data_IF_614401846401
#
_entry.id   IF_614401846401
#
_cell.length_a   1.000
_cell.length_b   1.000
_cell.length_c   1.000
_cell.angle_alpha   90.00
_cell.angle_beta   90.00
_cell.angle_gamma   90.00
#
_symmetry.space_group_name_H-M   'P 1'
#
loop_
_entity.id
_entity.type
_entity.pdbx_description
1 polymer ?
#
# COMPACT_ATOMS: atom_id res chain seq x y z
N UNK A 1 19.30 -1.25 -3.29
CA UNK A 1 19.78 -2.21 -3.98
C UNK A 1 21.39 -1.75 -3.69
N UNK A 2 21.89 -0.24 -3.86
CA UNK A 2 23.09 -0.09 -3.96
C UNK A 2 24.17 -0.88 -2.80
N UNK A 3 25.39 -1.30 -3.49
CA UNK A 3 26.41 -2.17 -2.77
C UNK A 3 26.00 -3.32 -2.79
N UNK A 4 24.81 -4.36 -2.85
CA UNK A 4 24.57 -5.73 -2.79
C UNK A 4 25.05 -6.31 -3.74
N UNK A 5 25.55 -5.99 -4.47
CA UNK A 5 26.00 -6.70 -5.86
C UNK A 5 27.69 -6.69 -5.67
N UNK A 6 28.22 -5.72 -4.90
CA UNK A 6 29.58 -6.09 -4.66
C UNK A 6 29.59 -6.75 -2.94
N UNK A 7 28.86 -6.69 -2.15
CA UNK A 7 28.88 -7.54 -1.15
C UNK A 7 28.13 -9.30 -1.54
N UNK A 8 26.91 -9.28 -1.83
CA UNK A 8 26.83 -10.71 -2.14
C UNK A 8 27.50 -11.26 -3.36
N UNK A 9 27.62 -10.62 -4.82
CA UNK A 9 28.43 -11.36 -5.68
C UNK A 9 27.20 -11.58 -6.63
N UNK A 10 27.41 -11.66 -8.17
CA UNK A 10 26.63 -11.88 -9.22
C UNK A 10 25.22 -13.12 -9.36
N UNK A 11 25.99 -13.98 -8.38
CA UNK A 11 24.99 -15.26 -8.21
C UNK A 11 23.72 -14.89 -7.26
N UNK A 12 24.00 -13.97 -6.29
CA UNK A 12 22.92 -13.16 -5.75
C UNK A 12 22.43 -11.85 -6.01
N UNK A 13 23.23 -11.31 -7.04
CA UNK A 13 22.07 -10.32 -7.25
C UNK A 13 22.89 -9.96 -8.93
N UNK A 14 21.64 -10.15 -9.52
CA UNK A 14 21.94 -9.86 -11.07
C UNK A 14 21.26 -9.11 -11.59
N UNK A 15 22.24 -7.98 -12.29
CA UNK A 15 22.37 -6.63 -12.63
C UNK A 15 21.19 -7.11 -14.47
N UNK A 16 20.41 -7.25 -14.49
CA UNK A 16 20.04 -7.20 -15.81
C UNK A 16 19.66 -6.16 -16.89
N UNK A 17 19.57 -6.37 -17.72
CA UNK A 17 19.44 -5.46 -19.59
C UNK A 17 17.96 -5.03 -18.43
N UNK A 18 17.25 -4.14 -18.97
CA UNK A 18 16.19 -3.29 -18.79
C UNK A 18 15.17 -3.94 -19.85
N UNK A 19 14.27 -4.99 -19.25
CA UNK A 19 13.66 -5.55 -19.82
C UNK A 19 12.35 -6.25 -18.86
N UNK A 20 11.61 -5.41 -18.10
CA UNK A 20 10.86 -5.72 -17.55
C UNK A 20 9.76 -7.37 -17.55
N UNK A 21 9.41 -7.29 -18.78
CA UNK A 21 8.53 -8.53 -18.87
C UNK A 21 9.69 -10.22 -18.82
N UNK A 22 11.57 -9.55 -19.41
CA UNK A 22 12.37 -11.04 -19.31
C UNK A 22 12.52 -11.18 -18.62
N UNK A 23 13.06 -9.89 -17.57
CA UNK A 23 13.67 -10.21 -16.21
C UNK A 23 12.48 -10.83 -15.18
N UNK A 24 11.41 -10.13 -15.01
CA UNK A 24 10.28 -10.96 -14.42
C UNK A 24 9.89 -12.48 -14.83
N UNK A 25 9.87 -12.84 -15.95
CA UNK A 25 9.61 -14.30 -16.19
C UNK A 25 10.57 -15.16 -15.93
N UNK A 26 11.78 -14.46 -16.28
CA UNK A 26 13.12 -15.17 -15.65
C UNK A 26 13.26 -15.87 -13.74
N UNK A 27 13.01 -14.28 -13.06
CA UNK A 27 12.52 -14.53 -11.72
C UNK A 27 11.14 -15.43 -10.73
N UNK A 28 10.29 -15.72 -11.90
CA UNK A 28 8.87 -16.50 -11.87
C UNK A 28 9.52 -18.02 -12.05
N UNK A 29 10.17 -18.04 -13.25
CA UNK A 29 10.92 -19.42 -13.15
C UNK A 29 11.86 -20.18 -12.11
N UNK A 30 12.82 -19.18 -11.71
CA UNK A 30 13.60 -19.21 -10.82
C UNK A 30 12.58 -19.83 -9.22
N UNK A 31 11.18 -18.84 -8.94
CA UNK A 31 10.57 -19.51 -7.89
C UNK A 31 9.91 -20.88 -8.42
N UNK A 32 9.29 -20.73 -9.05
CA UNK A 32 9.01 -22.37 -9.52
C UNK A 32 9.76 -23.58 -9.63
N UNK A 33 11.16 -23.24 -9.88
CA UNK A 33 12.39 -23.82 -9.26
C UNK A 33 12.83 -24.44 -7.66
N UNK A 34 12.21 -23.38 -6.70
CA UNK A 34 12.48 -23.31 -5.74
C UNK A 34 13.37 -22.30 -4.91
N UNK A 35 14.11 -21.18 -5.84
CA UNK A 35 14.39 -20.33 -5.19
C UNK A 35 13.21 -19.24 -4.44
N UNK A 36 14.14 -17.89 -3.93
CA UNK A 36 12.88 -17.07 -3.67
C UNK A 36 13.72 -15.67 -4.23
N UNK A 37 12.99 -14.62 -5.48
CA UNK A 37 13.47 -13.92 -6.25
C UNK A 37 12.91 -12.64 -5.18
N UNK A 38 13.74 -11.76 -5.03
CA UNK A 38 13.46 -10.53 -5.05
C UNK A 38 13.43 -9.93 -6.47
N UNK A 39 12.32 -9.13 -7.45
CA UNK A 39 12.64 -8.43 -8.58
C UNK A 39 12.39 -6.86 -7.82
N UNK A 40 13.27 -6.19 -7.96
CA UNK A 40 12.84 -4.60 -7.76
C UNK A 40 13.08 -3.93 -9.18
N UNK A 41 11.48 -3.27 -9.07
CA UNK A 41 11.11 -2.34 -10.31
C UNK A 41 12.16 -0.79 -10.18
N UNK A 42 12.03 -0.22 -10.89
CA UNK A 42 12.94 0.85 -10.77
C UNK A 42 11.74 2.00 -10.66
N UNK A 43 10.30 1.69 -10.91
CA UNK A 43 8.95 2.08 -10.38
C UNK A 43 8.18 1.27 -10.85
N UNK A 44 6.90 0.76 -10.04
CA UNK A 44 5.82 0.65 -10.31
C UNK A 44 5.25 0.18 -11.64
N UNK A 45 5.18 1.90 -11.93
CA UNK A 45 5.02 2.45 -13.64
C UNK A 45 5.39 1.23 -14.55
N UNK A 46 6.52 0.84 -14.58
CA UNK A 46 7.62 -0.09 -15.21
C UNK A 46 7.03 -1.49 -15.42
N UNK A 47 6.32 -1.71 -14.12
CA UNK A 47 5.35 -2.88 -14.01
C UNK A 47 4.57 -3.81 -14.73
N UNK A 48 4.06 -2.29 -15.22
CA UNK A 48 2.74 -2.91 -16.11
C UNK A 48 3.53 -3.79 -17.90
N UNK A 49 4.59 -3.29 -18.06
CA UNK A 49 5.48 -4.16 -18.72
C UNK A 49 5.52 -5.79 -18.36
N UNK A 50 5.25 -5.89 -17.69
CA UNK A 50 5.81 -7.55 -16.49
C UNK A 50 4.11 -8.17 -16.21
N UNK A 51 2.74 -7.36 -16.69
CA UNK A 51 1.36 -7.74 -16.63
C UNK A 51 1.73 -9.06 -16.29
N UNK A 52 1.58 -9.34 -17.80
CA UNK A 52 1.14 -11.11 -17.80
C UNK A 52 2.13 -12.23 -17.07
N UNK A 53 3.18 -11.80 -16.98
CA UNK A 53 4.23 -12.53 -15.78
C UNK A 53 3.83 -12.61 -14.09
N UNK A 54 3.33 -11.24 -13.88
CA UNK A 54 2.61 -11.18 -12.85
C UNK A 54 1.19 -11.85 -12.52
N UNK A 55 0.30 -11.34 -13.71
CA UNK A 55 -0.89 -11.94 -13.03
C UNK A 55 -1.61 -13.30 -13.68
N UNK A 56 -0.93 -13.56 -14.78
CA UNK A 56 -0.98 -15.00 -15.45
C UNK A 56 -0.24 -15.69 -15.05
N UNK A 57 0.65 -15.78 -14.81
CA UNK A 57 2.40 -16.85 -14.41
C UNK A 57 2.24 -16.78 -12.96
N UNK A 58 2.63 -16.00 -12.20
CA UNK A 58 2.85 -16.07 -10.95
C UNK A 58 1.69 -16.04 -9.84
N UNK A 59 0.74 -15.62 -9.93
CA UNK A 59 -0.53 -15.60 -9.46
C UNK A 59 -1.34 -16.38 -9.74
N UNK A 60 -1.57 -17.17 -10.55
CA UNK A 60 -2.66 -18.26 -11.19
C UNK A 60 -1.24 -19.90 -10.97
N UNK A 61 -0.74 -20.04 -11.23
CA UNK A 61 0.49 -21.20 -10.83
C UNK A 61 -0.37 -22.15 -10.34
N UNK A 62 -0.31 -21.52 -8.93
CA UNK A 62 -0.08 -22.37 -7.73
C UNK A 62 -1.66 -23.35 -7.68
N UNK A 63 -2.75 -22.02 -8.58
CA UNK A 63 -3.96 -22.83 -8.67
C UNK A 63 -4.43 -23.88 -9.56
N UNK A 64 -3.76 -23.50 -11.01
CA UNK A 64 -3.76 -24.17 -12.26
C UNK A 64 -2.80 -25.49 -11.89
N UNK A 65 -1.87 -25.40 -10.76
CA UNK A 65 -1.01 -26.81 -10.68
C UNK A 65 -1.59 -27.62 -9.77
N UNK A 66 -2.65 -27.17 -9.42
CA UNK A 66 -3.65 -27.95 -8.22
C UNK A 66 -2.47 -27.72 -6.80
N UNK A 67 -2.48 -26.37 -6.48
CA UNK A 67 -1.27 -26.68 -5.17
C UNK A 67 0.05 -27.44 -5.25
N UNK A 68 0.57 -27.68 -5.85
CA UNK A 68 1.62 -28.42 -6.63
C UNK A 68 3.01 -27.42 -7.02
N UNK A 69 2.83 -26.32 -7.34
CA UNK A 69 3.90 -25.43 -7.65
C UNK A 69 3.50 -24.23 -6.70
N UNK A 70 4.28 -23.37 -6.33
CA UNK A 70 4.32 -22.32 -5.90
C UNK A 70 5.07 -21.16 -5.95
N UNK A 71 5.14 -20.00 -6.05
CA UNK A 71 5.50 -18.75 -6.62
C UNK A 71 5.92 -18.00 -5.77
N UNK A 72 7.00 -18.43 -4.45
CA UNK A 72 7.74 -17.55 -3.76
C UNK A 72 8.48 -16.50 -3.58
N UNK A 73 7.83 -15.06 -4.46
CA UNK A 73 8.61 -14.10 -5.29
C UNK A 73 8.32 -12.58 -4.67
N UNK A 74 9.12 -11.86 -4.52
CA UNK A 74 8.43 -10.74 -3.96
C UNK A 74 8.85 -9.70 -5.32
N UNK A 75 7.74 -8.83 -5.98
CA UNK A 75 8.10 -7.63 -6.68
C UNK A 75 8.18 -6.43 -5.73
N UNK A 76 9.07 -5.48 -6.03
CA UNK A 76 9.23 -4.08 -5.43
C UNK A 76 9.28 -3.01 -6.03
N UNK A 77 9.01 -2.24 -5.57
CA UNK A 77 9.82 -0.85 -6.04
C UNK A 77 8.80 0.50 -5.51
N UNK A 78 9.35 2.00 -6.11
CA UNK A 78 8.03 2.74 -5.60
C UNK A 78 7.10 2.41 -6.65
N UNK A 79 6.08 3.37 -6.02
CA UNK A 79 4.50 3.59 -5.95
C UNK A 79 4.29 4.68 -5.72
N UNK A 80 2.91 5.12 -6.46
CA UNK A 80 2.66 6.43 -6.15
C UNK A 80 3.52 7.89 -6.85
N UNK A 81 2.78 9.14 -6.39
CA UNK A 81 3.99 10.08 -6.90
C UNK A 81 5.03 10.61 -6.86
N UNK A 82 5.76 11.04 -6.98
CA UNK A 82 7.37 11.27 -6.58
C UNK A 82 7.00 13.13 -6.22
N UNK A 83 8.01 13.43 -7.45
CA UNK A 83 8.15 15.02 -7.05
C UNK A 83 9.08 15.13 -8.60
N UNK A 84 7.41 15.84 -9.03
CA UNK A 84 6.97 16.39 -10.63
C UNK A 84 7.74 15.37 -11.51
N UNK A 85 7.20 13.57 -11.64
CA UNK A 85 7.57 12.91 -12.48
C UNK A 85 6.61 13.06 -13.59
N UNK A 86 5.57 13.36 -13.78
CA UNK A 86 4.20 13.51 -14.47
C UNK A 86 3.50 12.38 -14.57
N UNK A 87 2.75 12.07 -15.29
CA UNK A 87 1.54 11.01 -15.61
C UNK A 87 1.86 9.54 -15.55
N UNK A 88 2.79 9.22 -16.30
CA UNK A 88 3.76 7.83 -16.35
C UNK A 88 4.27 7.16 -15.15
N UNK A 89 4.67 8.37 -14.52
CA UNK A 89 5.70 7.99 -13.14
C UNK A 89 5.12 7.84 -11.92
N UNK A 90 3.99 8.65 -11.71
CA UNK A 90 3.01 8.93 -10.75
C UNK A 90 2.09 8.37 -10.20
N UNK A 91 1.39 6.94 -10.98
CA UNK A 91 0.35 6.00 -10.61
C UNK A 91 0.51 5.38 -9.52
N UNK A 92 -0.50 5.14 -8.76
CA UNK A 92 -0.49 4.00 -7.47
C UNK A 92 -0.91 2.66 -7.96
N UNK A 93 -0.68 1.98 -7.67
CA UNK A 93 -0.54 0.25 -8.66
C UNK A 93 -1.67 0.01 -7.62
N UNK A 94 -2.19 0.27 -6.29
CA UNK A 94 -2.00 -0.81 -4.82
C UNK A 94 -3.49 -1.19 -5.35
N UNK A 95 -4.85 -0.69 -5.64
CA UNK A 95 -5.68 -0.84 -6.15
C UNK A 95 -6.28 -2.01 -7.21
N UNK A 96 -5.21 -1.77 -8.21
CA UNK A 96 -4.87 -2.73 -9.25
C UNK A 96 -4.64 -4.23 -9.46
N UNK A 97 -3.53 -4.28 -8.43
CA UNK A 97 -2.61 -5.70 -8.03
C UNK A 97 -3.64 -5.79 -6.79
N UNK A 98 -4.30 -5.61 -5.73
CA UNK A 98 -5.24 -5.78 -4.93
C UNK A 98 -6.36 -6.42 -5.49
N UNK A 99 -6.84 -6.35 -6.74
CA UNK A 99 -8.13 -7.03 -7.19
C UNK A 99 -8.11 -8.22 -8.09
N UNK A 100 -6.24 -8.47 -8.03
CA UNK A 100 -6.12 -9.83 -8.72
C UNK A 100 -5.59 -10.89 -7.85
N UNK A 101 -6.76 -12.05 -7.71
CA UNK A 101 -6.68 -13.05 -6.89
C UNK A 101 -5.20 -13.98 -7.20
N UNK A 102 -4.86 -14.06 -5.77
CA UNK A 102 -2.94 -15.60 -5.90
C UNK A 102 -2.11 -13.88 -5.51
N UNK A 103 -2.55 -13.10 -5.59
CA UNK A 103 -1.68 -11.82 -5.27
C UNK A 103 -1.21 -11.69 -3.32
N UNK A 104 -0.54 -11.05 -3.02
CA UNK A 104 -0.81 -10.39 -1.59
C UNK A 104 0.13 -8.90 -1.80
N UNK A 105 -0.73 -8.05 -1.06
CA UNK A 105 -0.32 -6.43 -1.60
C UNK A 105 0.06 -5.69 -0.27
N UNK A 106 1.29 -5.21 -0.15
CA UNK A 106 1.40 -4.43 1.07
C UNK A 106 2.11 -3.67 0.51
N UNK A 107 1.86 -2.43 1.75
CA UNK A 107 2.11 -1.07 1.00
C UNK A 107 2.60 -0.28 2.50
N UNK A 108 3.40 -0.71 2.81
CA UNK A 108 4.06 0.19 4.40
C UNK A 108 4.37 1.75 4.13
N UNK A 109 3.74 2.00 5.36
CA UNK A 109 4.23 3.66 5.95
C UNK A 109 5.60 3.75 6.84
N UNK A 110 5.59 3.18 7.64
CA UNK A 110 6.89 3.24 8.68
C UNK A 110 8.24 2.31 8.16
N UNK A 111 9.81 2.63 9.05
CA UNK A 111 11.10 1.68 8.15
C UNK A 111 10.64 0.78 8.99
N UNK A 112 10.12 0.79 10.09
CA UNK A 112 10.16 -0.85 11.28
C UNK A 112 9.02 -1.63 10.10
N UNK A 113 7.35 -1.07 10.08
CA UNK A 113 7.01 -1.86 9.14
C UNK A 113 7.18 -2.61 7.55
N UNK A 114 7.80 -1.54 6.90
CA UNK A 114 8.53 -1.91 5.97
C UNK A 114 9.53 -2.92 6.00
N UNK A 115 10.38 -2.53 7.23
CA UNK A 115 11.42 -3.94 7.20
C UNK A 115 11.05 -5.19 7.54
N UNK A 116 10.40 -5.09 8.62
CA UNK A 116 9.20 -6.13 9.21
C UNK A 116 8.42 -7.01 8.07
N UNK A 117 7.41 -6.36 7.48
CA UNK A 117 6.72 -6.86 6.23
C UNK A 117 7.49 -7.10 5.27
N UNK A 118 8.65 -6.59 4.74
CA UNK A 118 9.35 -7.06 3.56
C UNK A 118 10.78 -8.87 4.06
N UNK A 119 10.39 -8.87 5.46
CA UNK A 119 10.65 -10.11 5.34
C UNK A 119 10.06 -10.98 5.42
N UNK A 120 8.56 -10.66 6.40
CA UNK A 120 7.65 -11.80 5.98
C UNK A 120 7.34 -11.50 4.11
N UNK A 121 7.47 -11.09 3.48
CA UNK A 121 7.21 -11.05 2.42
C UNK A 121 8.12 -12.27 1.68
N UNK A 122 9.28 -12.54 1.90
CA UNK A 122 10.58 -13.19 1.99
C UNK A 122 10.06 -14.34 1.91
N UNK A 123 9.79 -14.83 2.91
CA UNK A 123 9.34 -16.23 3.41
C UNK A 123 8.00 -16.66 2.87
N UNK A 124 7.27 -15.72 2.51
CA UNK A 124 5.71 -15.68 2.14
C UNK A 124 5.79 -17.22 0.76
N UNK A 125 5.42 -18.13 0.49
CA UNK A 125 5.43 -18.99 -0.29
C UNK A 125 4.44 -18.39 -1.72
N UNK A 126 3.93 -17.53 -1.30
CA UNK A 126 3.15 -16.94 -2.61
C UNK A 126 3.50 -15.70 -3.10
N UNK A 127 2.95 -14.81 -4.60
CA UNK A 127 3.67 -13.77 -4.95
C UNK A 127 3.19 -12.52 -4.24
N UNK A 128 4.24 -11.97 -3.65
CA UNK A 128 3.93 -10.34 -2.96
C UNK A 128 4.16 -9.29 -3.97
N UNK A 129 3.36 -8.33 -4.01
CA UNK A 129 3.54 -7.26 -4.31
C UNK A 129 4.14 -6.46 -3.48
N UNK A 130 4.85 -5.23 -3.29
CA UNK A 130 5.40 -4.71 -1.80
C UNK A 130 5.72 -3.66 -2.84
N UNK A 131 4.85 -2.56 -2.21
CA UNK A 131 4.85 -0.94 -3.24
C UNK A 131 5.29 -0.01 -2.19
N UNK A 132 6.24 0.61 -2.53
CA UNK A 132 7.16 1.20 -1.50
C UNK A 132 6.54 2.93 -1.94
N UNK A 133 6.92 3.73 -1.28
CA UNK A 133 7.19 5.05 -1.90
C UNK A 133 8.18 6.00 -1.66
N UNK A 134 8.58 6.37 -2.78
CA UNK A 134 9.82 7.24 -3.50
C UNK A 134 9.99 8.38 -2.31
N UNK A 135 8.71 9.08 -1.38
CA UNK A 135 9.04 10.35 -0.39
C UNK A 135 9.14 9.73 0.62
N UNK A 136 8.85 8.58 1.08
CA UNK A 136 8.92 7.88 1.94
C UNK A 136 10.27 7.63 1.98
N UNK A 137 11.42 7.15 1.56
CA UNK A 137 12.97 6.86 1.54
C UNK A 137 13.41 8.04 2.20
N UNK A 138 13.06 9.57 1.63
CA UNK A 138 13.96 10.11 2.29
C UNK A 138 13.20 10.83 3.86
N UNK A 139 12.37 9.76 4.41
CA UNK A 139 11.55 10.39 5.52
C UNK A 139 12.85 9.62 6.61
N UNK A 140 12.71 10.42 7.70
CA UNK A 140 13.75 9.73 8.94
C UNK A 140 12.55 8.94 10.48
N UNK A 141 12.56 7.97 10.63
CA UNK A 141 11.93 7.49 11.49
C UNK A 141 12.61 7.21 12.77
N UNK A 142 12.24 6.92 14.03
CA UNK A 142 13.01 6.69 14.97
C UNK A 142 13.73 5.14 15.09
N UNK A 143 14.95 5.21 15.07
CA UNK A 143 15.70 3.55 15.02
C UNK A 143 15.52 3.10 16.25
N UNK A 144 15.12 3.29 17.41
CA UNK A 144 14.57 2.41 18.46
C UNK A 144 12.93 1.71 18.27
N UNK A 145 12.40 2.01 17.60
CA UNK A 145 11.13 1.35 16.96
C UNK A 145 11.32 0.43 15.69
N UNK A 146 13.00 0.16 15.46
CA UNK A 146 12.84 -0.57 14.45
C UNK A 146 13.35 -2.25 15.37
N UNK A 147 12.27 -3.10 15.03
CA UNK A 147 12.37 -3.98 15.64
C UNK A 147 12.90 -5.08 14.74
N UNK A 148 13.80 -6.13 15.13
CA UNK A 148 13.92 -7.31 14.39
C UNK A 148 12.97 -8.39 14.04
N UNK A 149 11.86 -7.90 14.33
CA UNK A 149 10.60 -9.09 14.31
C UNK A 149 9.94 -8.86 13.21
N UNK A 150 9.43 -10.29 12.36
CA UNK A 150 8.81 -10.29 11.34
C UNK A 150 7.34 -9.45 11.87
N UNK A 151 6.92 -8.51 10.85
CA UNK A 151 5.37 -8.11 10.78
C UNK A 151 4.43 -9.19 10.44
N UNK A 152 3.30 -9.64 10.69
CA UNK A 152 2.61 -10.52 10.01
C UNK A 152 1.61 -9.97 8.81
N UNK A 153 1.67 -10.44 7.38
CA UNK A 153 0.70 -10.49 6.56
C UNK A 153 -0.77 -10.19 6.79
N UNK A 154 -1.31 -9.39 6.61
CA UNK A 154 -2.70 -9.01 6.62
C UNK A 154 -3.17 -8.28 8.11
N UNK A 155 -2.21 -8.13 8.73
CA UNK A 155 -2.35 -7.16 9.66
C UNK A 155 -2.72 -5.78 10.33
N UNK A 156 -3.33 -4.96 10.18
CA UNK A 156 -3.33 -3.91 10.76
C UNK A 156 -2.74 -3.49 11.55
N UNK A 157 -2.53 -2.02 11.82
CA UNK A 157 -2.34 -1.47 13.09
C UNK A 157 -2.76 -0.22 13.67
N UNK A 158 -3.10 -0.12 15.03
CA UNK A 158 -3.86 1.02 15.48
C UNK A 158 -2.60 1.72 15.64
N UNK A 159 -2.52 2.59 14.95
CA UNK A 159 -1.27 3.78 14.93
C UNK A 159 -1.73 4.56 15.59
N UNK A 160 -2.86 5.44 16.12
CA UNK A 160 -2.71 5.98 17.36
C UNK A 160 -4.73 5.80 17.45
N UNK A 161 -5.17 5.86 18.68
CA UNK A 161 -6.06 5.60 19.45
C UNK A 161 -6.98 6.98 19.43
N UNK A 162 -8.50 6.57 19.33
CA UNK A 162 -9.22 7.93 19.33
C UNK A 162 -10.76 7.38 19.65
N UNK A 163 -11.47 8.60 19.15
CA UNK A 163 -13.08 7.72 19.83
C UNK A 163 -14.34 8.52 18.96
N UNK A 164 -13.98 9.49 18.27
CA UNK A 164 -14.70 10.46 17.63
C UNK A 164 -15.23 9.98 15.78
N UNK A 165 -13.65 9.44 15.81
CA UNK A 165 -14.05 8.81 14.29
C UNK A 165 -12.31 7.70 13.72
N UNK A 166 -12.55 7.27 12.65
CA UNK A 166 -11.61 6.48 12.39
C UNK A 166 -11.14 6.97 11.00
N UNK A 167 -9.89 7.21 11.03
CA UNK A 167 -9.04 7.29 9.44
C UNK A 167 -7.96 5.85 9.33
N UNK A 168 -8.90 5.73 7.72
CA UNK A 168 -8.07 4.24 7.45
C UNK A 168 -6.95 4.79 6.40
N UNK A 169 -6.01 4.49 6.28
CA UNK A 169 -4.66 4.51 5.47
C UNK A 169 -3.77 3.62 5.62
N UNK A 170 -3.34 4.01 3.90
CA UNK A 170 -1.85 2.98 4.02
C UNK A 170 -0.25 4.09 3.08
N UNK A 171 0.98 3.54 3.03
CA UNK A 171 1.96 3.92 2.56
C UNK A 171 1.53 5.61 3.00
N UNK A 172 1.87 6.19 2.11
CA UNK A 172 2.21 8.14 2.18
C UNK A 172 1.17 8.53 2.12
N UNK A 173 -0.40 8.01 2.41
CA UNK A 173 -1.56 8.08 2.85
C UNK A 173 -1.67 8.89 4.33
N UNK A 174 -0.56 7.66 5.39
CA UNK A 174 -0.80 8.06 6.61
C UNK A 174 0.34 9.38 7.21
N UNK A 175 1.00 9.88 5.72
CA UNK A 175 1.32 11.47 6.30
C UNK A 175 0.35 12.10 6.80
N UNK A 176 -1.15 12.40 5.71
CA UNK A 176 -1.98 13.18 5.34
C UNK A 176 -2.84 13.09 7.03
N UNK A 177 -3.35 11.32 7.04
CA UNK A 177 -4.02 11.21 8.24
C UNK A 177 -2.95 11.51 9.73
N UNK A 178 -2.23 11.50 9.82
CA UNK A 178 -1.25 11.50 10.89
C UNK A 178 -1.18 13.42 11.15
N UNK A 179 -1.29 14.01 10.26
CA UNK A 179 -0.88 15.35 10.18
C UNK A 179 -2.60 15.74 10.42
N UNK A 180 -3.55 15.43 9.09
CA UNK A 180 -4.66 15.60 9.88
C UNK A 180 -5.26 15.92 11.57
N UNK A 181 -5.08 14.75 12.10
CA UNK A 181 -5.17 13.92 12.99
C UNK A 181 -5.04 15.18 14.33
N UNK A 182 -3.71 15.53 13.76
CA UNK A 182 -3.04 16.82 15.01
C UNK A 182 -3.45 17.70 15.09
N UNK A 183 -4.29 18.67 13.60
CA UNK A 183 -5.07 19.18 13.52
C UNK A 183 -6.63 19.31 14.16
N UNK A 184 -6.48 18.02 14.19
CA UNK A 184 -8.44 18.34 14.28
C UNK A 184 -8.67 17.70 16.12
N UNK A 185 -7.30 17.16 16.92
CA UNK A 185 -7.39 17.68 18.00
C UNK A 185 -7.34 18.58 18.63
N UNK A 186 -6.62 19.43 18.45
CA UNK A 186 -6.36 20.99 18.28
C UNK A 186 -7.96 21.55 18.98
N UNK A 187 -9.13 21.13 17.61
CA UNK A 187 -10.18 20.90 17.96
C UNK A 187 -11.06 20.87 18.67
N UNK A 188 -10.67 19.47 19.62
CA UNK A 188 -11.28 18.74 20.42
C UNK A 188 -11.81 17.33 19.43
N UNK A 189 -11.84 17.07 17.99
CA UNK A 189 -12.21 15.78 17.53
C UNK A 189 -10.96 15.12 18.19
N UNK A 190 -11.30 13.62 18.34
CA UNK A 190 -10.31 12.44 18.78
C UNK A 190 -10.43 11.17 17.67
N UNK A 191 -9.26 11.11 17.11
CA UNK A 191 -9.20 10.54 15.38
C UNK A 191 -8.50 9.34 16.26
N UNK A 192 -9.53 7.80 15.80
CA UNK A 192 -8.25 7.14 15.39
C UNK A 192 -7.65 6.68 14.31
N UNK A 193 -6.18 6.32 14.36
CA UNK A 193 -5.83 6.33 13.04
C UNK A 193 -5.44 4.45 12.82
N UNK A 194 -5.92 4.00 11.99
CA UNK A 194 -5.85 2.40 11.18
C UNK A 194 -4.70 2.73 10.49
N UNK A 195 -3.53 2.06 10.34
CA UNK A 195 -2.74 1.74 9.14
C UNK A 195 -2.68 0.48 8.56
N UNK A 196 -3.14 0.32 7.40
CA UNK A 196 -3.43 -1.36 6.65
C UNK A 196 -2.47 -1.72 6.89
N UNK A 197 -1.44 -1.49 6.55
CA UNK A 197 0.17 -1.92 6.07
C UNK A 197 0.15 -2.99 5.07
N UNK A 198 -1.20 -3.83 5.15
CA UNK A 198 -1.35 -4.80 3.82
C UNK A 198 -2.60 -4.62 3.33
N UNK A 199 -2.79 -4.44 1.97
CA UNK A 199 -3.95 -4.58 1.32
C UNK A 199 -4.81 -5.49 0.74
N UNK A 200 -4.14 -6.56 0.54
CA UNK A 200 -4.48 -7.81 0.19
C UNK A 200 -3.72 -8.69 1.15
N UNK A 201 -4.43 -9.65 2.05
CA UNK A 201 -5.57 -9.51 2.53
C UNK A 201 -5.64 -8.28 3.54
N UNK A 202 -7.31 -7.75 3.60
CA UNK A 202 -7.27 -6.43 4.35
C UNK A 202 -7.80 -7.40 5.87
N UNK A 203 -7.04 -6.64 6.75
CA UNK A 203 -7.37 -6.88 8.16
C UNK A 203 -8.98 -5.90 8.67
N UNK A 204 -9.83 -6.90 7.94
CA UNK A 204 -11.31 -6.69 8.35
C UNK A 204 -11.63 -6.65 9.13
N UNK A 205 -11.40 -7.52 10.58
CA UNK A 205 -11.61 -7.07 11.79
C UNK A 205 -11.49 -6.32 12.49
N UNK A 206 -9.96 -5.15 12.37
CA UNK A 206 -9.48 -4.24 13.07
C UNK A 206 -10.56 -3.25 12.24
N UNK A 207 -10.79 -2.99 10.77
CA UNK A 207 -11.12 -2.05 10.38
C UNK A 207 -12.50 -1.82 10.99
N UNK A 208 -13.35 -3.02 10.95
CA UNK A 208 -14.43 -3.30 11.68
C UNK A 208 -14.58 -2.58 12.75
N UNK A 209 -13.81 -3.35 13.86
CA UNK A 209 -13.78 -3.04 15.25
C UNK A 209 -13.62 -1.73 15.38
N UNK A 210 -12.76 -0.52 14.85
CA UNK A 210 -12.30 0.87 14.99
C UNK A 210 -13.86 1.48 14.41
N UNK A 211 -14.14 1.52 13.53
CA UNK A 211 -15.47 2.10 13.16
C UNK A 211 -16.59 1.62 13.93
N UNK A 212 -16.70 0.53 14.49
CA UNK A 212 -17.88 0.12 15.76
C UNK A 212 -17.17 1.07 16.79
N UNK A 213 -16.27 1.04 17.03
CA UNK A 213 -15.47 2.30 18.42
C UNK A 213 -15.77 3.83 17.97
N UNK A 214 -15.61 4.54 16.80
CA UNK A 214 -15.82 5.70 16.74
C UNK A 214 -17.26 5.97 15.89
N UNK A 215 -18.17 5.34 14.76
CA UNK A 215 -19.10 5.28 14.42
C UNK A 215 -19.06 6.07 12.84
N UNK A 216 -17.94 6.46 12.76
CA UNK A 216 -17.90 7.74 11.35
C UNK A 216 -16.51 6.79 11.03
N UNK A 217 -16.09 7.11 9.66
CA UNK A 217 -14.67 6.73 9.01
C UNK A 217 -14.62 7.52 7.41
N UNK A 218 -13.46 8.05 7.47
CA UNK A 218 -13.05 8.41 6.74
C UNK A 218 -11.58 7.12 5.72
N UNK A 219 -11.60 6.88 4.54
CA UNK A 219 -10.49 6.53 3.70
C UNK A 219 -9.37 7.35 3.06
N UNK A 220 -8.29 7.55 3.39
CA UNK A 220 -7.28 8.05 2.94
C UNK A 220 -6.24 7.62 1.88
N UNK A 221 -6.22 7.63 0.70
CA UNK A 221 -5.13 6.83 -0.15
C UNK A 221 -4.73 8.03 -1.17
N UNK A 222 -3.69 7.69 -2.10
CA UNK A 222 -3.03 8.69 -3.30
C UNK A 222 -3.21 8.35 -4.65
N UNK A 223 -4.41 6.71 -4.63
CA UNK A 223 -4.79 6.41 -5.89
C UNK A 223 -6.15 7.06 -6.41
N UNK A 224 -6.35 6.66 -7.19
CA UNK A 224 -7.31 7.43 -8.14
C UNK A 224 -8.70 7.37 -7.39
N UNK A 225 -10.29 7.77 -7.57
CA UNK A 225 -11.24 7.59 -6.63
C UNK A 225 -11.27 6.32 -7.03
N UNK A 226 -11.59 6.04 -8.70
CA UNK A 226 -12.47 5.13 -9.14
C UNK A 226 -11.71 3.37 -8.99
N UNK A 227 -12.61 3.04 -8.15
CA UNK A 227 -12.01 1.22 -8.04
C UNK A 227 -11.12 1.34 -6.88
N UNK A 228 -10.97 2.47 -5.79
CA UNK A 228 -10.16 2.79 -5.25
C UNK A 228 -9.93 1.38 -4.10
N UNK A 229 -9.40 1.71 -2.93
CA UNK A 229 -9.25 0.40 -1.62
C UNK A 229 -10.34 1.41 -0.83
N UNK A 230 -10.62 2.95 -0.82
CA UNK A 230 -11.39 3.27 0.66
C UNK A 230 -13.14 3.13 -0.40
N UNK A 231 -13.40 2.78 -1.70
CA UNK A 231 -14.32 2.29 -2.22
C UNK A 231 -14.67 0.92 -1.57
N UNK A 232 -13.67 -0.09 -1.67
CA UNK A 232 -13.59 -1.51 -1.12
C UNK A 232 -14.17 -1.54 0.02
N UNK A 233 -13.50 -1.07 1.31
CA UNK A 233 -13.58 -0.60 2.54
C UNK A 233 -15.12 0.28 3.36
N UNK A 234 -15.13 1.25 1.83
CA UNK A 234 -17.21 1.62 2.11
C UNK A 234 -17.83 0.26 1.68
N UNK A 235 -17.67 -0.28 0.83
CA UNK A 235 -18.61 -1.39 0.85
C UNK A 235 -18.50 -2.46 1.83
N UNK A 236 -17.62 -2.81 2.44
CA UNK A 236 -17.30 -3.49 3.16
C UNK A 236 -18.11 -3.29 4.78
N UNK A 237 -18.04 -1.95 5.12
CA UNK A 237 -18.72 -1.40 6.14
C UNK A 237 -19.73 -1.19 5.82
N UNK A 238 -20.54 -0.94 5.21
CA UNK A 238 -22.04 -0.96 4.46
C UNK A 238 -22.48 -2.50 4.52
N UNK A 239 -22.02 -3.53 4.30
CA UNK A 239 -22.22 -4.83 4.43
C UNK A 239 -22.40 -5.45 6.04
N UNK A 240 -21.10 -5.00 6.90
CA UNK A 240 -20.41 -5.90 7.81
C UNK A 240 -20.64 -4.70 9.20
N UNK A 241 -21.24 -3.40 9.06
CA UNK A 241 -21.38 -2.32 10.09
C UNK A 241 -21.87 -1.14 9.90
N UNK A 242 -22.71 -1.43 8.77
CA UNK A 242 -23.97 -0.55 8.45
C UNK A 242 -24.85 0.69 9.64
N UNK A 243 -24.71 -0.82 10.64
CA UNK A 243 -25.70 -0.21 12.05
C UNK A 243 -25.09 0.55 13.44
N UNK A 244 -23.44 0.87 12.42
CA UNK A 244 -22.92 1.43 13.76
C UNK A 244 -21.96 2.89 12.90
N UNK A 245 -22.58 3.15 11.40
CA UNK A 245 -22.32 4.70 11.12
C UNK A 245 -23.14 5.67 11.38
N UNK A 246 -22.88 6.65 11.89
CA UNK A 246 -23.74 7.57 12.01
C UNK A 246 -23.67 8.47 10.71
N UNK A 247 -22.48 8.61 10.14
CA UNK A 247 -22.43 9.46 8.92
C UNK A 247 -22.11 8.87 7.30
N UNK A 248 -21.96 9.02 6.87
CA UNK A 248 -21.55 8.21 4.90
C UNK A 248 -19.87 7.93 4.86
N UNK A 249 -19.74 6.99 5.04
CA UNK A 249 -17.91 6.52 4.80
C UNK A 249 -17.24 7.82 3.39
N UNK A 250 -16.67 8.55 3.62
CA UNK A 250 -15.89 9.75 2.77
C UNK A 250 -14.50 9.16 2.61
N UNK A 251 -14.33 9.21 1.27
CA UNK A 251 -12.92 8.54 0.78
C UNK A 251 -12.16 10.03 0.16
N UNK A 252 -10.73 10.46 0.98
CA UNK A 252 -9.48 11.44 0.47
C UNK A 252 -8.87 10.35 -0.57
N UNK A 253 -9.06 10.77 -1.59
CA UNK A 253 -8.18 9.98 -2.86
C UNK A 253 -7.60 11.28 -3.71
N UNK A 254 -6.58 10.60 -4.42
CA UNK A 254 -5.99 11.63 -5.55
C UNK A 254 -6.92 11.96 -6.70
N UNK A 255 -6.94 13.00 -7.51
CA UNK A 255 -8.01 13.46 -8.44
C UNK A 255 -8.32 12.42 -9.75
N UNK A 256 -9.62 12.60 -10.48
CA UNK A 256 -9.55 11.37 -11.68
C UNK A 256 -8.75 12.20 -12.59
N UNK A 257 -7.38 12.41 -12.72
CA UNK A 257 -6.92 13.05 -13.61
C UNK A 257 -5.47 12.25 -14.00
N UNK A 258 -4.62 12.36 -15.07
CA UNK A 258 -3.44 11.73 -15.00
C UNK A 258 -2.74 12.93 -14.62
N UNK A 259 -1.44 13.10 -13.51
CA UNK A 259 -0.95 13.12 -12.77
C UNK A 259 0.20 14.91 -13.66
N UNK A 260 -0.42 15.79 -13.55
CA UNK A 260 0.20 17.20 -13.99
C UNK A 260 1.56 17.11 -14.23
N UNK A 261 2.43 17.96 -14.73
CA UNK A 261 4.22 18.08 -14.49
C UNK A 261 4.35 18.97 -13.91
N UNK A 262 3.48 20.31 -13.99
CA UNK A 262 3.53 21.63 -12.97
C UNK A 262 3.42 21.27 -11.62
N UNK A 263 4.30 22.11 -10.80
CA UNK A 263 4.52 21.68 -9.12
C UNK A 263 2.99 22.27 -8.55
N UNK A 264 2.34 23.00 -9.00
CA UNK A 264 1.29 23.72 -8.17
C UNK A 264 0.15 22.75 -8.63
N UNK A 265 -0.29 22.25 -10.18
CA UNK A 265 -1.19 21.17 -10.59
C UNK A 265 -0.77 20.19 -9.78
N UNK A 266 0.72 19.56 -9.55
CA UNK A 266 0.62 18.09 -9.36
C UNK A 266 0.00 18.25 -7.93
N UNK A 267 0.25 19.11 -6.95
CA UNK A 267 -0.67 19.44 -5.97
C UNK A 267 -2.20 19.44 -5.63
N UNK A 268 -2.50 19.88 -6.64
CA UNK A 268 -4.15 19.97 -6.52
C UNK A 268 -4.53 18.84 -7.44
N UNK A 269 -3.75 17.72 -7.96
CA UNK A 269 -4.16 16.52 -8.42
C UNK A 269 -4.23 15.52 -7.07
N UNK A 270 -3.40 15.62 -5.96
CA UNK A 270 -3.01 14.99 -4.87
C UNK A 270 -4.39 15.19 -4.13
N UNK A 271 -4.31 14.42 -3.11
CA UNK A 271 -5.32 14.82 -1.63
C UNK A 271 -4.04 15.15 -0.50
N UNK A 272 -4.86 16.35 0.27
CA UNK A 272 -4.82 16.97 0.91
C UNK A 272 -4.90 17.18 2.42
N UNK A 273 -3.99 17.33 3.06
CA UNK A 273 -4.07 17.13 4.55
C UNK A 273 -5.49 18.17 5.00
N UNK A 274 -5.58 19.51 4.55
CA UNK A 274 -6.66 20.42 4.13
C UNK A 274 -8.29 19.68 4.16
N UNK A 275 -7.89 19.06 3.12
CA UNK A 275 -9.36 18.35 2.08
C UNK A 275 -9.68 17.11 3.68
N UNK A 276 -8.66 16.60 3.89
CA UNK A 276 -9.13 15.36 5.22
C UNK A 276 -9.71 16.22 6.20
N UNK A 277 -8.82 17.42 6.82
CA UNK A 277 -9.64 17.79 7.78
C UNK A 277 -11.18 18.30 7.30
N UNK A 278 -11.42 19.11 6.46
CA UNK A 278 -12.48 19.31 5.96
C UNK A 278 -13.71 17.93 5.88
N UNK A 279 -13.63 17.48 5.10
CA UNK A 279 -14.06 16.20 5.28
C UNK A 279 -14.23 15.07 6.87
N UNK A 280 -13.34 15.36 7.50
CA UNK A 280 -13.19 14.89 9.14
C UNK A 280 -14.61 16.01 9.93
N UNK A 281 -14.61 17.43 9.54
CA UNK A 281 -15.70 18.32 10.41
C UNK A 281 -16.85 17.94 9.50
N UNK A 282 -16.81 17.75 8.38
CA UNK A 282 -18.14 18.03 7.60
C UNK A 282 -18.80 16.36 8.58
N UNK A 283 -18.30 15.26 8.94
CA UNK A 283 -19.05 13.76 9.18
C UNK A 283 -18.88 13.72 10.61
N UNK A 284 -18.11 14.72 11.02
CA UNK A 284 -18.34 14.92 13.40
C UNK A 284 -19.25 16.41 13.40
N UNK A 285 -20.41 17.03 12.11
CA UNK A 285 -20.96 17.97 12.20
C UNK A 285 -20.33 18.91 12.77
N UNK A 286 -18.67 19.63 12.99
CA UNK A 286 -18.38 20.75 13.61
C UNK A 286 -17.60 21.54 12.41
#
# INVERSE_FOLDING_TARGET
>A
SQGLLEKFGERRVIDTPITEHGFTGLAIGAAFSGLRPIVEYMTFNFAMQAMDQIINSAAKTLYMSGGQISCPIVFRGPNGAAARVAAQHSQDFSAFFASIPGLKVIQPYSASDAKGLLKAAIRDDNPVIFLENEILYGKKFDASSIANDIVPIGKAKIYKEGNDITFISFGIGMTYAIKASEILETEGISVEIVDLRTIRPLDKDAIISSVKKTNRCITIEEGFPICSIGTTISSLLMSEAFDYLDAPVLNCTGKDVPMPYAENLEKLALTSVEEVVEKAKQITYR
#
